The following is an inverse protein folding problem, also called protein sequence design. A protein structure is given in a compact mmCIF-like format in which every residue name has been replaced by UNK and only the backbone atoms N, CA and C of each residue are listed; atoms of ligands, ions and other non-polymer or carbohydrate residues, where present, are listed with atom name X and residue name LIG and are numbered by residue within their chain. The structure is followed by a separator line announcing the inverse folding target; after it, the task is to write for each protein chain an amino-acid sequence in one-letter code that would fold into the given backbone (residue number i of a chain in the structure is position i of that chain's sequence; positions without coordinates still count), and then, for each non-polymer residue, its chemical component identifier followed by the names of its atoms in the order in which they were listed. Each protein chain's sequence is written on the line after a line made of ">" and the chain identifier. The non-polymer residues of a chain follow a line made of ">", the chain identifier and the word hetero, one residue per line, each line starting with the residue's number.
data_IF_791004633983
#
_entry.id   IF_791004633983
#
_cell.length_a   1.000
_cell.length_b   1.000
_cell.length_c   1.000
_cell.angle_alpha   90.00
_cell.angle_beta   90.00
_cell.angle_gamma   90.00
#
_symmetry.space_group_name_H-M   'P 1'
#
loop_
_entity.id
_entity.type
_entity.pdbx_description
1 polymer ?
#
# COMPACT_ATOMS: atom_id res chain seq x y z
N UNK A 1 10.43 6.62 25.39
CA UNK A 1 10.04 5.81 24.47
C UNK A 1 9.18 5.43 23.84
N UNK A 2 7.89 4.93 25.05
CA UNK A 2 6.40 4.82 24.32
C UNK A 2 5.97 5.58 23.40
N UNK A 3 6.18 7.20 23.95
CA UNK A 3 5.55 8.06 23.12
C UNK A 3 5.95 8.51 21.41
N UNK A 4 7.29 8.02 21.59
CA UNK A 4 8.21 8.67 20.06
C UNK A 4 7.63 7.39 19.37
N UNK A 5 7.68 5.70 19.73
CA UNK A 5 7.14 4.58 19.01
C UNK A 5 5.84 4.93 18.55
N UNK A 6 4.55 5.72 19.30
CA UNK A 6 3.25 6.12 18.98
C UNK A 6 3.10 6.88 18.04
N UNK A 7 4.40 8.62 17.90
CA UNK A 7 4.11 9.41 17.24
C UNK A 7 4.59 9.05 15.97
N UNK A 8 6.26 8.12 15.83
CA UNK A 8 6.49 7.51 14.07
C UNK A 8 5.16 6.31 14.04
N UNK A 9 4.73 5.71 14.35
CA UNK A 9 2.86 5.04 14.29
C UNK A 9 2.44 5.75 13.29
N UNK A 10 1.73 6.80 14.58
CA UNK A 10 0.77 7.57 13.36
C UNK A 10 1.44 8.10 12.02
N UNK A 11 2.65 8.82 12.22
CA UNK A 11 2.97 9.72 10.95
C UNK A 11 3.15 8.40 10.07
N UNK A 12 3.53 7.46 10.09
CA UNK A 12 3.88 6.53 9.13
C UNK A 12 2.16 5.82 8.73
N UNK A 13 1.49 5.97 9.32
CA UNK A 13 -0.36 5.53 9.37
C UNK A 13 -0.59 6.54 8.44
N UNK A 14 -0.74 8.22 8.50
CA UNK A 14 -0.73 9.15 8.20
C UNK A 14 -0.02 9.31 6.64
N UNK A 15 1.06 9.46 6.74
CA UNK A 15 1.72 9.29 5.34
C UNK A 15 1.38 7.93 4.16
N UNK A 16 1.38 6.81 5.44
CA UNK A 16 0.32 5.92 4.13
C UNK A 16 -0.81 6.40 3.64
N UNK A 17 -1.30 6.15 3.96
CA UNK A 17 -2.88 6.53 3.72
C UNK A 17 -3.27 7.95 3.04
N UNK A 18 -2.58 8.83 3.32
CA UNK A 18 -2.65 10.33 2.83
C UNK A 18 -1.90 9.83 1.61
N UNK A 19 -0.83 9.34 1.51
CA UNK A 19 -0.13 9.04 0.14
C UNK A 19 -1.05 8.30 -0.89
N UNK A 20 -1.53 7.32 -0.64
CA UNK A 20 -2.81 6.05 -1.43
C UNK A 20 -3.79 7.12 -1.81
N UNK A 21 -4.30 7.81 -0.91
CA UNK A 21 -5.62 8.80 -1.05
C UNK A 21 -5.11 9.95 -2.41
N UNK A 22 -4.06 10.74 -2.23
CA UNK A 22 -3.52 11.37 -3.09
C UNK A 22 -2.97 11.06 -4.31
N UNK A 23 -2.71 9.45 -4.47
CA UNK A 23 -2.58 8.57 -5.56
C UNK A 23 -3.68 8.46 -6.44
N UNK A 24 -4.58 7.76 -5.75
CA UNK A 24 -6.16 7.46 -6.11
C UNK A 24 -7.16 8.37 -7.30
N UNK A 25 -7.15 9.36 -5.64
CA UNK A 25 -7.75 9.99 -5.91
C UNK A 25 -7.60 11.92 -7.22
N UNK A 26 -6.28 12.58 -6.30
CA UNK A 26 -5.33 13.29 -7.31
C UNK A 26 -5.09 13.10 -8.39
N UNK A 27 -3.49 12.25 -8.32
CA UNK A 27 -2.89 12.25 -9.43
C UNK A 27 -3.32 11.09 -9.99
N UNK A 28 -3.68 10.21 -10.16
CA UNK A 28 -4.46 9.32 -11.18
C UNK A 28 -5.37 10.09 -12.02
N UNK A 29 -6.37 11.05 -11.68
CA UNK A 29 -7.52 11.68 -12.57
C UNK A 29 -6.80 12.38 -12.88
N UNK A 30 -5.70 13.59 -12.89
CA UNK A 30 -4.96 14.18 -13.50
C UNK A 30 -3.90 13.59 -14.46
N UNK A 31 -3.18 12.69 -14.74
CA UNK A 31 -2.66 11.96 -15.10
C UNK A 31 -3.72 11.65 -16.77
N UNK A 32 -5.01 11.46 -16.72
CA UNK A 32 -5.72 11.33 -17.59
C UNK A 32 -5.57 12.42 -18.52
N UNK A 33 -5.40 13.94 -18.54
CA UNK A 33 -5.68 15.22 -18.64
C UNK A 33 -4.37 15.41 -19.87
N UNK A 34 -2.98 14.62 -19.34
CA UNK A 34 -1.91 15.04 -19.93
C UNK A 34 -1.88 14.08 -21.18
N UNK A 35 -1.03 14.12 -22.13
CA UNK A 35 -1.07 13.96 -23.31
C UNK A 35 0.13 12.59 -22.79
N UNK A 36 -0.42 11.31 -23.76
CA UNK A 36 0.40 9.87 -22.90
C UNK A 36 1.41 9.97 -22.77
N UNK A 37 2.43 11.01 -23.79
CA UNK A 37 4.38 10.53 -24.10
C UNK A 37 4.49 11.42 -22.20
N UNK A 38 3.85 12.55 -21.85
CA UNK A 38 4.11 13.29 -20.71
C UNK A 38 3.59 12.74 -19.55
N UNK A 39 2.18 11.87 -19.39
CA UNK A 39 1.87 11.29 -18.58
C UNK A 39 2.56 10.02 -17.84
N UNK A 40 2.76 9.29 -18.85
CA UNK A 40 3.98 8.26 -18.64
C UNK A 40 5.26 8.66 -17.95
N UNK A 41 6.10 9.83 -17.98
CA UNK A 41 7.56 10.10 -17.45
C UNK A 41 6.80 10.76 -15.77
N UNK A 42 5.89 11.17 -15.81
CA UNK A 42 5.57 11.89 -14.74
C UNK A 42 4.82 11.17 -14.13
N UNK A 43 4.13 9.67 -14.21
CA UNK A 43 3.90 8.72 -13.50
C UNK A 43 4.89 7.55 -13.20
N UNK A 44 5.73 7.56 -13.74
CA UNK A 44 7.02 7.04 -13.30
C UNK A 44 7.91 7.57 -12.34
N UNK A 45 8.22 9.13 -12.61
CA UNK A 45 8.94 9.22 -11.87
C UNK A 45 8.20 9.87 -9.88
N UNK A 46 6.79 10.20 -10.34
CA UNK A 46 5.81 10.22 -8.86
C UNK A 46 5.86 8.95 -8.15
N UNK A 47 5.52 7.83 -9.55
CA UNK A 47 4.93 6.23 -8.74
C UNK A 47 6.53 5.86 -8.26
N UNK A 48 7.42 6.32 -8.83
CA UNK A 48 8.65 5.55 -7.86
C UNK A 48 9.27 6.09 -6.36
N UNK A 49 9.17 7.25 -6.33
CA UNK A 49 8.84 8.04 -4.78
C UNK A 49 7.65 7.83 -4.40
N UNK A 50 6.65 7.41 -4.30
CA UNK A 50 5.35 6.80 -3.73
C UNK A 50 5.74 5.29 -3.49
N UNK A 51 6.10 4.56 -4.34
CA UNK A 51 6.67 3.13 -4.12
C UNK A 51 7.33 2.99 -2.66
N UNK A 52 8.61 4.48 -2.88
CA UNK A 52 9.70 4.13 -1.64
C UNK A 52 8.69 4.73 -0.30
N UNK A 53 8.25 5.65 -0.57
CA UNK A 53 7.36 6.55 0.79
C UNK A 53 6.15 5.30 0.97
N UNK A 54 5.78 5.04 0.15
CA UNK A 54 4.59 3.63 0.79
C UNK A 54 5.46 2.21 1.86
N UNK A 55 6.54 2.03 0.88
CA UNK A 55 6.87 1.09 1.55
C UNK A 55 8.32 1.19 2.64
N UNK A 56 8.31 2.45 3.01
CA UNK A 56 8.57 2.71 4.10
C UNK A 56 7.69 3.02 5.16
N UNK A 57 6.95 3.52 5.10
CA UNK A 57 5.89 3.95 6.02
C UNK A 57 4.67 2.05 6.16
N UNK A 58 5.14 1.54 5.68
CA UNK A 58 4.63 0.20 5.88
C UNK A 58 5.50 -0.52 6.88
N UNK A 59 6.91 -0.47 6.67
CA UNK A 59 7.89 -1.46 7.87
C UNK A 59 7.61 -0.80 8.68
N UNK A 60 7.86 1.28 8.71
CA UNK A 60 7.62 1.98 10.10
C UNK A 60 6.45 1.45 10.84
N UNK A 61 5.32 1.08 9.89
CA UNK A 61 4.21 0.75 10.89
C UNK A 61 4.32 -0.87 11.69
N UNK A 62 4.49 -1.41 10.77
CA UNK A 62 5.10 -3.10 11.66
C UNK A 62 5.88 -2.55 12.73
N UNK A 63 7.22 -1.96 12.56
CA UNK A 63 8.15 -2.17 13.36
C UNK A 63 7.74 -1.36 14.59
N UNK A 64 6.83 0.16 14.48
CA UNK A 64 6.71 0.47 15.79
C UNK A 64 5.61 -0.17 16.23
N UNK A 65 4.88 -0.66 15.43
CA UNK A 65 3.82 -1.50 15.76
C UNK A 65 4.06 -2.52 16.97
N UNK A 66 4.72 -3.32 16.34
CA UNK A 66 5.64 -4.73 17.23
C UNK A 66 6.44 -4.39 18.43
N UNK A 67 7.06 -2.91 18.49
CA UNK A 67 7.57 -2.56 19.35
C UNK A 67 7.26 -2.04 20.94
N UNK A 68 5.52 -1.71 20.69
CA UNK A 68 4.52 -1.29 21.30
C UNK A 68 4.11 -2.30 21.92
N UNK A 69 3.83 -3.41 21.47
CA UNK A 69 3.09 -4.53 21.98
C UNK A 69 4.47 -4.92 22.86
N UNK A 70 6.13 -4.85 22.58
CA UNK A 70 6.76 -5.76 23.01
C UNK A 70 6.94 -4.98 24.95
N UNK A 71 7.28 -3.58 24.32
CA UNK A 71 7.29 -2.55 25.66
C UNK A 71 6.38 -2.40 26.21
N UNK A 72 4.71 -2.93 25.86
CA UNK A 72 3.87 -3.26 26.79
C UNK A 72 3.82 -4.14 27.73
N UNK A 73 4.47 -5.34 27.63
CA UNK A 73 4.56 -6.83 27.24
C UNK A 73 3.45 -7.27 27.21
N UNK A 74 2.74 -6.88 26.18
CA UNK A 74 1.60 -7.11 25.30
C UNK A 74 1.50 -8.09 24.05
N UNK A 75 3.21 -8.59 23.78
CA UNK A 75 3.32 -8.94 22.53
C UNK A 75 3.18 -10.60 22.05
N UNK A 76 2.75 -11.01 23.94
CA UNK A 76 1.83 -12.66 24.07
C UNK A 76 0.33 -12.61 23.84
N UNK A 77 -0.39 -10.98 22.87
CA UNK A 77 -1.39 -11.40 22.47
C UNK A 77 -1.80 -11.75 21.57
N UNK A 78 -0.19 -11.52 20.10
CA UNK A 78 -0.28 -11.85 18.91
C UNK A 78 -0.34 -13.51 18.66
N UNK A 79 -0.59 -14.23 19.78
CA UNK A 79 -0.67 -15.93 19.47
C UNK A 79 -1.60 -16.23 20.84
N UNK A 80 -2.22 -15.50 21.37
CA UNK A 80 -3.53 -15.68 22.38
C UNK A 80 -4.98 -15.69 21.59
N UNK A 81 -5.64 -16.64 22.30
CA UNK A 81 -7.16 -16.15 22.11
C UNK A 81 -7.65 -15.04 21.88
N UNK A 82 -7.29 -14.45 23.01
CA UNK A 82 -7.45 -13.29 23.74
C UNK A 82 -7.28 -11.89 22.92
N UNK A 83 -6.73 -12.36 21.45
CA UNK A 83 -6.57 -11.09 20.61
C UNK A 83 -8.15 -10.82 19.42
N UNK A 84 -9.35 -12.26 20.45
CA UNK A 84 -10.50 -12.19 19.61
C UNK A 84 -11.64 -12.23 20.43
N UNK A 85 -11.33 -12.21 21.75
CA UNK A 85 -12.47 -12.11 23.19
C UNK A 85 -12.67 -10.60 23.50
N UNK A 86 -11.66 -10.03 23.25
CA UNK A 86 -12.36 -8.59 24.04
C UNK A 86 -11.70 -7.40 22.99
N UNK A 87 -12.78 -6.04 22.85
CA UNK A 87 -13.08 -5.39 21.97
C UNK A 87 -11.71 -4.45 21.57
N UNK A 88 -10.56 -4.17 21.88
CA UNK A 88 -9.05 -3.76 21.82
C UNK A 88 -8.33 -5.26 20.68
N UNK A 89 -8.22 -6.15 21.79
CA UNK A 89 -7.75 -7.02 20.92
C UNK A 89 -8.37 -7.12 19.71
N UNK A 90 -9.79 -7.26 19.43
CA UNK A 90 -10.72 -7.61 17.82
C UNK A 90 -9.72 -6.44 16.63
N UNK A 91 -10.02 -5.01 17.49
CA UNK A 91 -9.50 -4.04 16.83
C UNK A 91 -7.78 -4.13 15.89
N UNK A 92 -6.80 -4.62 16.80
CA UNK A 92 -5.51 -4.76 16.75
C UNK A 92 -5.47 -5.75 15.41
N UNK A 93 -6.61 -7.31 15.79
CA UNK A 93 -6.32 -8.03 14.74
C UNK A 93 -6.99 -7.34 13.60
N UNK A 94 -7.88 -6.97 13.12
CA UNK A 94 -8.72 -6.39 12.05
C UNK A 94 -7.35 -5.31 11.40
N UNK A 95 -6.96 -4.62 12.90
CA UNK A 95 -6.05 -3.38 11.99
C UNK A 95 -4.52 -4.46 11.13
N UNK A 96 -4.30 -5.33 11.80
CA UNK A 96 -3.10 -6.39 11.47
C UNK A 96 -3.44 -7.14 10.11
N UNK A 97 -4.59 -7.44 9.94
CA UNK A 97 -5.38 -8.60 8.65
C UNK A 97 -5.34 -7.47 7.67
N UNK A 98 -6.08 -5.96 7.52
CA UNK A 98 -5.97 -5.08 7.04
C UNK A 98 -4.64 -4.59 6.69
N UNK A 99 -3.85 -4.40 7.39
CA UNK A 99 -1.99 -3.70 7.40
C UNK A 99 -1.70 -5.05 6.14
N UNK A 100 -1.50 -6.41 6.51
CA UNK A 100 -1.37 -7.73 6.14
C UNK A 100 -1.48 -7.99 4.45
N UNK A 101 -3.04 -7.26 4.26
CA UNK A 101 -3.43 -7.73 2.40
C UNK A 101 -2.89 -6.00 1.96
N UNK A 102 -3.17 -4.77 3.04
CA UNK A 102 -2.31 -3.78 1.66
C UNK A 102 -0.94 -3.95 1.83
N UNK A 103 0.06 -4.80 2.50
CA UNK A 103 1.15 -5.03 2.31
C UNK A 103 1.69 -6.23 0.91
N UNK A 104 0.73 -7.43 0.93
CA UNK A 104 0.19 -8.36 -0.62
C UNK A 104 -0.23 -7.21 -1.52
N UNK A 105 -1.05 -6.68 -1.73
CA UNK A 105 -1.10 -5.72 -2.58
C UNK A 105 -0.40 -4.96 -2.95
N UNK A 106 0.33 -4.25 -2.33
CA UNK A 106 1.54 -3.56 -2.64
C UNK A 106 2.76 -4.44 -3.08
N UNK A 107 2.78 -5.40 -2.85
CA UNK A 107 4.19 -6.23 -3.22
C UNK A 107 3.71 -6.88 -4.59
N UNK A 108 2.11 -7.08 -5.07
CA UNK A 108 1.64 -7.53 -6.16
C UNK A 108 1.72 -6.42 -7.17
N UNK A 109 1.75 -5.25 -6.97
CA UNK A 109 1.54 -3.83 -7.73
C UNK A 109 3.40 -3.77 -8.03
N UNK A 110 4.09 -3.85 -6.83
CA UNK A 110 5.51 -3.29 -6.98
C UNK A 110 6.06 -4.22 -8.29
N UNK A 111 6.29 -5.39 -7.17
CA UNK A 111 7.28 -6.08 -8.14
C UNK A 111 6.57 -7.18 -8.99
N UNK A 112 5.12 -7.33 -9.19
CA UNK A 112 4.32 -7.94 -10.67
C UNK A 112 4.04 -7.62 -11.76
N UNK A 113 3.39 -6.16 -11.41
CA UNK A 113 2.65 -5.03 -12.06
C UNK A 113 3.20 -4.01 -12.92
N UNK A 114 4.20 -3.20 -11.64
CA UNK A 114 4.75 -2.26 -12.32
C UNK A 114 6.36 -2.84 -13.42
N UNK A 115 6.72 -3.50 -13.27
CA UNK A 115 7.77 -4.24 -13.81
C UNK A 115 7.38 -4.42 -15.39
N UNK A 116 5.80 -5.07 -15.62
CA UNK A 116 5.33 -5.46 -16.82
C UNK A 116 4.93 -4.00 -18.09
N UNK A 117 4.57 -3.21 -17.12
CA UNK A 117 4.47 -1.40 -17.28
C UNK A 117 5.73 -0.91 -18.01
N UNK A 118 6.85 -1.29 -17.16
CA UNK A 118 8.25 -0.79 -17.87
C UNK A 118 9.07 -1.22 -18.53
N UNK A 119 8.36 -2.29 -19.37
CA UNK A 119 9.50 -3.40 -19.86
C UNK A 119 9.10 -2.55 -21.76
N UNK A 120 10.84 -2.50 -22.24
CA UNK A 120 10.73 -1.58 -22.95
C UNK A 120 11.55 -2.77 -24.48
N UNK A 121 10.40 -2.56 -25.30
CA UNK A 121 11.00 -2.98 -26.47
C UNK A 121 12.79 -2.51 -27.19
N UNK A 122 13.54 -3.89 -27.04
CA UNK A 122 14.75 -3.59 -27.10
C UNK A 122 15.04 -3.43 -29.01
N UNK A 123 15.59 -2.24 -29.26
CA UNK A 123 16.34 -1.45 -30.44
C UNK A 123 16.65 -2.80 -31.30
N UNK A 124 17.47 -4.02 -30.61
CA UNK A 124 18.43 -4.95 -31.35
C UNK A 124 17.21 -5.98 -31.71
N UNK A 125 16.04 -6.08 -31.47
CA UNK A 125 14.79 -7.63 -31.66
C UNK A 125 14.25 -6.98 -33.20
N UNK A 126 14.85 -5.98 -33.47
CA UNK A 126 13.80 -6.23 -35.16
C UNK A 126 12.02 -6.20 -34.65
N UNK A 127 11.52 -5.92 -33.72
CA UNK A 127 10.14 -6.13 -33.42
C UNK A 127 9.39 -6.05 -34.44
N UNK A 128 8.61 -7.33 -34.52
CA UNK A 128 7.33 -7.54 -34.91
C UNK A 128 6.42 -6.80 -34.85
N UNK A 129 5.35 -6.51 -36.11
CA UNK A 129 3.81 -6.06 -35.23
C UNK A 129 3.02 -6.54 -34.05
N UNK A 130 3.25 -7.97 -34.24
CA UNK A 130 2.53 -8.99 -33.08
C UNK A 130 3.30 -8.63 -31.75
N UNK A 131 4.70 -8.58 -31.89
CA UNK A 131 5.14 -7.95 -30.59
C UNK A 131 5.03 -7.08 -30.20
N UNK A 132 4.57 -6.02 -30.91
CA UNK A 132 3.73 -4.32 -30.11
C UNK A 132 2.38 -4.82 -30.01
N UNK A 133 1.80 -5.43 -30.93
CA UNK A 133 0.18 -5.53 -30.62
C UNK A 133 -0.05 -6.05 -29.17
N UNK A 134 0.76 -7.53 -29.00
CA UNK A 134 0.95 -8.39 -27.68
C UNK A 134 1.47 -7.12 -26.14
N UNK A 135 2.36 -6.69 -26.46
CA UNK A 135 3.00 -5.72 -25.41
C UNK A 135 1.75 -4.78 -24.98
N UNK A 136 1.33 -4.49 -25.88
CA UNK A 136 -0.15 -3.24 -25.65
C UNK A 136 -1.18 -3.87 -24.94
N UNK A 137 -1.43 -5.22 -25.02
CA UNK A 137 -2.78 -6.03 -24.42
C UNK A 137 -1.75 -6.50 -23.26
N UNK A 138 -0.87 -6.23 -22.61
CA UNK A 138 0.13 -6.97 -21.92
C UNK A 138 -0.21 -5.75 -20.86
N UNK A 139 0.08 -4.16 -21.35
CA UNK A 139 -0.18 -2.79 -20.58
C UNK A 139 -1.39 -2.60 -20.03
N UNK A 140 -2.17 -3.20 -20.86
CA UNK A 140 -3.20 -2.68 -20.67
C UNK A 140 -4.08 -3.10 -19.41
N UNK A 141 -3.96 -4.57 -19.56
CA UNK A 141 -4.38 -5.71 -18.71
C UNK A 141 -3.35 -5.13 -17.58
N UNK A 142 -2.22 -5.52 -17.42
CA UNK A 142 -1.54 -4.52 -16.30
C UNK A 142 -1.96 -3.23 -15.93
N UNK A 143 -2.16 -2.26 -16.17
CA UNK A 143 -2.92 -1.11 -15.85
C UNK A 143 -4.16 -1.58 -15.15
N UNK A 144 -4.96 -2.14 -15.90
CA UNK A 144 -6.30 -2.23 -15.49
C UNK A 144 -6.32 -2.83 -14.31
N UNK A 145 -5.44 -4.22 -13.66
CA UNK A 145 -5.07 -4.80 -12.54
C UNK A 145 -4.46 -3.78 -11.55
N UNK A 146 -3.46 -2.81 -12.10
CA UNK A 146 -3.02 -2.27 -10.99
C UNK A 146 -3.78 -1.12 -10.07
N UNK A 147 -5.08 -0.59 -11.22
CA UNK A 147 -5.56 0.27 -10.43
C UNK A 147 -6.92 -0.60 -9.55
N UNK A 148 -7.32 -1.73 -9.75
CA UNK A 148 -8.15 -2.54 -9.04
C UNK A 148 -7.01 -2.77 -7.47
N UNK A 149 -6.51 -2.84 -7.44
CA UNK A 149 -5.46 -3.25 -6.04
C UNK A 149 -4.97 -1.53 -5.37
N UNK A 150 -4.98 -1.06 -6.36
CA UNK A 150 -4.73 0.45 -5.80
C UNK A 150 -5.92 0.79 -5.41
N UNK A 151 -6.88 0.49 -5.29
CA UNK A 151 -8.38 0.40 -4.34
C UNK A 151 -8.26 -0.32 -3.36
N UNK A 152 -7.85 -1.56 -3.90
CA UNK A 152 -7.71 -2.12 -2.66
C UNK A 152 -7.42 -1.72 -1.24
N UNK A 153 -5.88 -1.38 -2.19
CA UNK A 153 -5.07 -0.77 -1.07
C UNK A 153 -5.97 0.04 -0.02
N UNK A 154 -6.37 1.64 -1.32
CA UNK A 154 -6.53 2.74 -0.39
C UNK A 154 -7.97 1.77 0.72
N UNK A 155 -8.90 1.21 0.42
CA UNK A 155 -9.57 0.39 1.10
C UNK A 155 -9.22 -0.13 2.59
N UNK A 156 -8.25 -1.03 2.51
CA UNK A 156 -7.93 -2.04 3.23
C UNK A 156 -6.71 -0.91 4.19
N UNK A 157 -5.78 0.33 3.98
CA UNK A 157 -5.33 0.69 4.66
C UNK A 157 -6.00 2.29 5.56
N UNK A 158 -7.08 2.05 4.75
CA UNK A 158 -8.06 3.24 5.32
C UNK A 158 -8.85 2.60 6.90
N UNK A 159 -9.18 1.40 6.69
CA UNK A 159 -9.78 0.04 7.45
C UNK A 159 -8.40 -0.27 8.13
N UNK A 160 -7.39 -0.40 8.21
CA UNK A 160 -6.28 -0.52 9.29
C UNK A 160 -6.13 0.85 9.77
N UNK A 161 -6.35 2.16 9.32
CA UNK A 161 -6.32 3.42 10.04
C UNK A 161 -7.18 3.19 11.14
N UNK A 162 -8.60 3.05 10.94
CA UNK A 162 -9.90 3.15 11.60
C UNK A 162 -9.86 2.23 12.70
N UNK A 163 -9.31 0.94 12.23
CA UNK A 163 -9.13 -0.29 13.36
C UNK A 163 -8.36 0.21 14.15
N UNK A 164 -6.95 0.64 13.99
CA UNK A 164 -5.89 1.04 14.81
C UNK A 164 -6.44 2.55 16.01
N UNK A 165 -7.19 3.46 15.44
CA UNK A 165 -7.95 4.42 16.17
C UNK A 165 -8.89 3.83 16.83
N UNK A 166 -9.69 2.94 16.66
CA UNK A 166 -10.85 2.55 17.66
C UNK A 166 -10.20 2.00 18.64
N UNK A 167 -8.97 1.50 18.84
CA UNK A 167 -7.75 0.85 20.28
C UNK A 167 -8.01 1.75 21.53
N UNK A 168 -7.74 3.35 20.92
CA UNK A 168 -7.89 4.32 22.20
C UNK A 168 -9.32 4.57 22.53
N UNK A 169 -10.55 4.10 21.68
CA UNK A 169 -12.09 4.32 22.54
C UNK A 169 -12.45 2.74 22.82
N UNK A 170 -11.68 1.80 23.53
CA UNK A 170 -11.96 0.66 23.66
C UNK A 170 -12.25 -0.45 22.35
N UNK A 171 -12.20 -0.04 21.30
CA UNK A 171 -11.84 -1.13 20.07
C UNK A 171 -13.44 -0.89 19.10
N UNK A 172 -13.53 -2.20 18.70
CA UNK A 172 -14.66 -2.23 17.70
C UNK A 172 -15.06 -3.62 18.05
N UNK A 173 -16.30 -3.31 17.89
CA UNK A 173 -17.04 -4.46 18.65
C UNK A 173 -16.47 -5.45 20.07
#
# INVERSE_FOLDING_TARGET
>A
MLLVLRLIHILAAATLVGSVIFNYFLLRPALRLIPPAHAVVIAQRVGSLFTYTGWTALVLLFLSGLLQLYYTGRLWLLISLDLYTHGPGRSLALMLLFWLITVTSSSIMTFGLRPKLMKKLTVSSNPTLADVEKRRADQISASAWLDRWQLVNLITSTLALIAGASIAFGGLF
#
